data_IF_290223960848
#
_entry.id   IF_290223960848
#
_cell.length_a   1.000
_cell.length_b   1.000
_cell.length_c   1.000
_cell.angle_alpha   90.00
_cell.angle_beta   90.00
_cell.angle_gamma   90.00
#
_symmetry.space_group_name_H-M   'P 1'
#
loop_
_entity.id
_entity.type
_entity.pdbx_description
1 polymer ?
#
# COMPACT_ATOMS: atom_id res chain seq x y z
N UNK A 1 4.10 39.33 -10.70
CA UNK A 1 2.84 39.71 -12.15
C UNK A 1 3.99 38.57 -13.16
N UNK A 2 3.17 37.63 -13.86
CA UNK A 2 3.31 36.63 -14.92
C UNK A 2 3.23 35.18 -13.82
N UNK A 3 2.19 34.60 -13.68
CA UNK A 3 1.13 34.60 -13.96
C UNK A 3 0.83 34.05 -15.62
N UNK A 4 0.28 32.92 -16.22
CA UNK A 4 -0.02 32.59 -17.49
C UNK A 4 0.67 32.04 -18.24
N UNK A 5 0.29 30.95 -18.76
CA UNK A 5 -0.10 30.09 -20.27
C UNK A 5 0.96 28.87 -20.46
N UNK A 6 0.52 27.30 -20.06
CA UNK A 6 0.81 26.70 -20.95
C UNK A 6 -0.37 25.90 -20.71
N UNK A 7 -1.65 26.36 -21.06
CA UNK A 7 -2.65 24.96 -21.08
C UNK A 7 -2.40 24.88 -22.34
N UNK A 8 -3.30 23.73 -23.25
CA UNK A 8 -4.01 23.18 -24.23
C UNK A 8 -4.08 21.44 -24.74
N UNK A 9 -4.37 20.42 -24.37
CA UNK A 9 -5.06 19.84 -24.66
C UNK A 9 -6.32 19.17 -24.75
N UNK A 10 -7.47 20.23 -25.30
CA UNK A 10 -8.71 19.95 -25.66
C UNK A 10 -8.88 18.75 -26.22
N UNK A 11 -9.54 17.76 -26.18
CA UNK A 11 -10.10 17.55 -26.59
C UNK A 11 -11.64 17.39 -27.13
N UNK A 12 -12.03 18.01 -28.26
CA UNK A 12 -13.18 18.41 -28.54
C UNK A 12 -14.34 17.28 -28.58
N UNK A 13 -15.14 16.93 -28.29
CA UNK A 13 -16.40 16.70 -28.65
C UNK A 13 -18.03 16.82 -27.92
N UNK A 14 -18.34 17.82 -28.78
CA UNK A 14 -19.66 18.11 -28.39
C UNK A 14 -20.78 17.68 -29.15
N UNK A 15 -21.80 17.03 -28.86
CA UNK A 15 -22.94 17.13 -28.87
C UNK A 15 -24.00 17.58 -27.77
N UNK A 16 -24.80 18.54 -28.47
CA UNK A 16 -26.11 19.29 -27.97
C UNK A 16 -27.10 18.91 -27.56
N UNK A 17 -28.27 19.03 -26.74
CA UNK A 17 -29.41 18.61 -26.54
C UNK A 17 -30.43 18.65 -26.95
N UNK A 18 -31.64 17.44 -27.20
CA UNK A 18 -32.72 17.91 -27.54
C UNK A 18 -33.68 17.63 -26.46
N UNK A 19 -34.12 18.04 -26.61
CA UNK A 19 -35.55 18.41 -25.34
C UNK A 19 -36.72 17.62 -25.80
N UNK A 20 -37.02 16.72 -24.81
CA UNK A 20 -38.47 16.29 -24.48
C UNK A 20 -38.15 15.63 -23.26
N UNK A 21 -39.19 15.73 -21.88
CA UNK A 21 -40.95 16.60 -22.06
C UNK A 21 -41.51 15.55 -21.39
N UNK A 22 -41.89 15.22 -19.81
CA UNK A 22 -42.70 14.45 -19.41
C UNK A 22 -42.17 12.80 -19.39
N UNK A 23 -42.56 12.05 -18.18
CA UNK A 23 -43.63 12.26 -16.94
C UNK A 23 -43.00 11.22 -15.81
N UNK A 24 -43.73 10.87 -14.56
CA UNK A 24 -43.23 10.52 -13.46
C UNK A 24 -43.67 9.28 -12.91
N UNK A 25 -42.68 9.32 -11.68
CA UNK A 25 -43.35 8.03 -10.66
C UNK A 25 -41.97 6.60 -11.34
N UNK A 26 -40.82 6.12 -10.05
CA UNK A 26 -40.22 5.33 -10.18
C UNK A 26 -39.21 5.32 -9.52
N UNK A 27 -39.03 5.86 -8.04
CA UNK A 27 -37.80 5.74 -7.05
C UNK A 27 -37.45 3.78 -6.98
N UNK A 28 -36.54 3.74 -8.00
CA UNK A 28 -36.08 2.45 -7.92
C UNK A 28 -34.92 2.66 -7.54
N UNK A 29 -34.57 2.11 -6.65
CA UNK A 29 -33.68 2.03 -4.94
C UNK A 29 -32.42 1.25 -5.84
N UNK A 30 -31.64 1.99 -6.30
CA UNK A 30 -29.99 0.97 -6.49
C UNK A 30 -29.80 -0.02 -5.47
N UNK A 31 -29.69 -1.20 -5.85
CA UNK A 31 -29.22 -2.08 -4.27
C UNK A 31 -27.90 -1.91 -3.73
N UNK A 32 -27.84 -1.95 -2.50
CA UNK A 32 -26.59 -1.90 -1.82
C UNK A 32 -25.62 -2.90 -2.50
N UNK A 33 -24.34 -2.21 -3.27
CA UNK A 33 -23.49 -2.62 -3.77
C UNK A 33 -22.25 -2.65 -2.54
N UNK A 34 -22.84 -3.87 -1.72
CA UNK A 34 -21.54 -4.90 -0.91
C UNK A 34 -21.19 -5.99 -1.31
N UNK A 35 -20.66 -5.73 -2.45
CA UNK A 35 -19.57 -6.62 -2.75
C UNK A 35 -18.59 -6.62 -1.79
N UNK A 36 -18.06 -7.37 -0.22
CA UNK A 36 -16.86 -7.06 0.15
C UNK A 36 -15.70 -7.88 -0.77
N UNK A 37 -14.50 -6.90 -0.62
CA UNK A 37 -13.17 -7.66 -1.81
C UNK A 37 -12.78 -8.84 -1.15
N UNK A 38 -13.41 -9.37 -0.66
CA UNK A 38 -13.18 -10.43 0.17
C UNK A 38 -13.77 -11.91 -0.59
N UNK A 39 -14.25 -11.65 -2.00
CA UNK A 39 -14.30 -13.04 -3.23
C UNK A 39 -12.66 -12.73 -2.95
N UNK A 40 -12.60 -14.76 -3.42
CA UNK A 40 -11.65 -15.45 -3.26
C UNK A 40 -11.60 -15.49 -4.51
N UNK A 41 -10.28 -14.38 -5.82
CA UNK A 41 -10.12 -14.16 -6.85
C UNK A 41 -9.39 -15.41 -7.77
N UNK A 42 -10.00 -15.87 -8.26
CA UNK A 42 -9.59 -17.35 -9.30
C UNK A 42 -8.74 -16.62 -10.17
N UNK A 43 -8.57 -14.96 -10.50
CA UNK A 43 -7.64 -14.77 -11.83
C UNK A 43 -7.47 -13.70 -11.89
N UNK A 44 -6.13 -13.65 -11.89
CA UNK A 44 -5.28 -12.02 -12.26
C UNK A 44 -6.15 -10.90 -12.73
N UNK A 45 -6.37 -9.62 -12.08
CA UNK A 45 -7.09 -8.90 -12.52
C UNK A 45 -6.21 -7.28 -12.65
N UNK A 46 -5.98 -6.89 -13.32
CA UNK A 46 -5.45 -5.02 -13.47
C UNK A 46 -6.43 -4.57 -12.84
N UNK A 47 -6.51 -3.56 -11.24
CA UNK A 47 -7.33 -3.16 -10.61
C UNK A 47 -7.71 -1.67 -11.61
N UNK A 48 -8.77 -2.13 -11.53
CA UNK A 48 -9.74 -0.80 -11.98
C UNK A 48 -10.56 0.17 -11.71
N UNK A 49 -10.91 0.89 -12.01
CA UNK A 49 -11.67 2.16 -11.57
C UNK A 49 -12.56 1.99 -9.98
N UNK A 50 -13.25 0.50 -9.96
CA UNK A 50 -14.16 0.26 -9.05
C UNK A 50 -13.12 -0.60 -8.15
N UNK A 51 -12.22 -0.96 -8.53
CA UNK A 51 -11.19 -1.56 -7.32
C UNK A 51 -10.42 -0.68 -6.20
N UNK A 52 -10.15 0.98 -7.69
CA UNK A 52 -9.67 1.76 -6.25
C UNK A 52 -10.87 2.81 -5.88
N UNK A 53 -11.92 2.48 -6.02
CA UNK A 53 -12.97 3.47 -5.46
C UNK A 53 -13.22 2.38 -3.68
N UNK A 54 -13.60 0.89 -4.11
CA UNK A 54 -13.85 0.40 -3.18
C UNK A 54 -12.50 0.17 -1.93
N UNK A 55 -11.72 0.65 -2.53
CA UNK A 55 -10.26 0.78 -1.92
C UNK A 55 -10.13 2.10 -0.70
N UNK A 56 -10.71 3.01 -1.00
CA UNK A 56 -11.14 4.16 -0.65
C UNK A 56 -12.07 4.05 0.40
N UNK A 57 -13.18 3.36 0.15
CA UNK A 57 -13.96 3.45 1.04
C UNK A 57 -13.44 2.38 2.80
N UNK A 58 -12.97 1.37 2.13
CA UNK A 58 -12.18 0.56 3.28
C UNK A 58 -11.19 1.98 3.96
N UNK A 59 -10.63 2.75 3.61
CA UNK A 59 -9.71 3.53 3.88
C UNK A 59 -10.88 3.85 4.92
N UNK A 60 -11.80 4.91 4.64
CA UNK A 60 -13.07 5.72 5.46
C UNK A 60 -13.63 4.76 6.20
N UNK A 61 -14.06 3.23 6.07
CA UNK A 61 -14.85 2.99 6.86
C UNK A 61 -14.59 3.13 8.67
N UNK A 62 -14.99 3.15 9.06
CA UNK A 62 -14.74 3.16 10.76
C UNK A 62 -15.43 1.51 11.31
N UNK A 63 -16.24 1.04 10.59
CA UNK A 63 -16.85 -0.08 10.78
C UNK A 63 -15.90 -1.25 11.10
N UNK A 64 -16.39 -2.01 12.28
CA UNK A 64 -15.33 -3.19 12.60
C UNK A 64 -13.76 -3.09 12.96
N UNK A 65 -13.20 -1.82 13.36
CA UNK A 65 -12.07 -1.71 13.30
C UNK A 65 -11.60 -1.08 14.85
N UNK A 66 -11.06 -1.99 15.14
CA UNK A 66 -10.62 -1.83 17.27
C UNK A 66 -9.40 -0.83 16.66
N UNK A 67 -9.28 0.48 17.57
CA UNK A 67 -7.92 1.38 18.01
C UNK A 67 -6.93 0.50 18.67
N UNK A 68 -6.15 0.54 18.68
CA UNK A 68 -4.82 0.19 19.38
C UNK A 68 -3.83 1.10 19.36
N UNK A 69 -3.91 2.18 18.56
CA UNK A 69 -3.02 3.45 19.31
C UNK A 69 -4.26 4.91 18.43
N UNK A 70 -3.54 5.64 18.95
CA UNK A 70 -4.64 6.91 19.02
C UNK A 70 -3.28 7.88 19.42
N UNK A 71 -2.71 8.81 18.74
CA UNK A 71 -2.15 10.00 19.12
C UNK A 71 -2.75 11.44 17.73
N UNK A 72 -2.77 12.30 18.14
CA UNK A 72 -3.07 13.09 17.37
C UNK A 72 -2.62 13.25 16.06
N UNK A 73 -1.67 13.15 15.32
CA UNK A 73 -1.36 12.99 14.16
C UNK A 73 -1.51 11.53 13.82
N UNK A 74 -1.78 9.85 14.19
CA UNK A 74 -1.07 9.08 14.29
C UNK A 74 -2.47 8.13 14.52
N UNK A 75 -2.87 7.64 14.27
CA UNK A 75 -4.07 6.47 14.41
C UNK A 75 -3.72 4.77 13.61
N UNK A 76 -3.83 4.07 14.75
CA UNK A 76 -3.53 2.70 14.24
C UNK A 76 -5.10 2.04 14.77
N UNK A 77 -5.39 1.07 14.01
CA UNK A 77 -6.83 0.17 13.85
C UNK A 77 -6.22 -1.00 13.62
N UNK A 78 -6.90 -2.32 14.22
CA UNK A 78 -7.06 -3.58 13.48
C UNK A 78 -8.09 -4.29 13.19
N UNK A 79 -8.61 -4.92 12.57
CA UNK A 79 -9.77 -5.82 13.09
C UNK A 79 -9.46 -7.02 12.87
N UNK A 80 -10.30 -7.79 13.61
CA UNK A 80 -9.75 -8.89 14.34
C UNK A 80 -9.99 -10.35 12.91
N UNK A 81 -9.09 -10.82 12.94
CA UNK A 81 -9.73 -12.08 12.15
C UNK A 81 -10.57 -12.64 12.10
N UNK A 82 -11.51 -12.94 11.13
CA UNK A 82 -12.82 -13.92 11.25
C UNK A 82 -12.01 -15.22 12.00
N UNK A 83 -12.32 -16.32 12.56
CA UNK A 83 -12.27 -17.31 13.43
C UNK A 83 -11.79 -18.34 12.37
N UNK A 84 -10.82 -18.91 12.62
CA UNK A 84 -10.09 -20.14 11.62
C UNK A 84 -9.58 -19.34 9.89
N UNK A 85 -9.43 -18.55 10.14
CA UNK A 85 -8.83 -17.44 9.30
C UNK A 85 -7.36 -16.90 9.75
N UNK A 86 -6.20 -17.10 9.23
CA UNK A 86 -4.95 -16.30 9.57
C UNK A 86 -5.02 -14.90 8.86
N UNK A 87 -5.74 -14.32 8.39
CA UNK A 87 -6.04 -13.31 7.70
C UNK A 87 -5.65 -11.86 8.77
N UNK A 88 -4.91 -11.42 8.94
CA UNK A 88 -4.74 -10.18 9.31
C UNK A 88 -4.68 -8.26 8.50
N UNK A 89 -5.89 -7.69 9.56
CA UNK A 89 -5.87 -6.67 8.77
C UNK A 89 -5.81 -5.11 9.62
N UNK A 90 -4.94 -4.64 9.03
CA UNK A 90 -4.92 -3.17 10.03
C UNK A 90 -4.82 -2.40 8.96
N UNK A 91 -5.35 -0.38 9.58
CA UNK A 91 -4.97 0.39 8.87
C UNK A 91 -4.54 1.33 9.83
N UNK A 92 -3.84 2.32 9.30
CA UNK A 92 -2.88 2.86 9.89
C UNK A 92 -3.10 4.78 8.88
N UNK A 93 -3.12 5.69 10.02
CA UNK A 93 -3.51 6.58 9.58
C UNK A 93 -2.21 7.89 10.09
N UNK A 94 -1.97 8.36 9.15
CA UNK A 94 -1.17 9.71 9.85
C UNK A 94 -1.37 11.08 9.30
N UNK A 95 -1.10 12.37 9.53
CA UNK A 95 -1.50 13.20 9.22
C UNK A 95 -0.34 14.26 8.95
N UNK A 96 0.24 14.73 7.81
CA UNK A 96 1.83 15.37 7.25
C UNK A 96 1.52 16.96 7.28
N UNK A 97 1.67 17.86 7.77
CA UNK A 97 1.19 19.10 7.78
C UNK A 97 2.51 20.14 7.13
N UNK A 98 3.51 19.21 6.80
CA UNK A 98 5.06 19.65 6.53
C UNK A 98 5.30 19.28 5.28
N UNK A 99 4.82 18.01 4.54
CA UNK A 99 5.27 17.18 3.28
C UNK A 99 3.75 17.19 2.12
N UNK A 100 4.13 17.73 1.21
CA UNK A 100 3.15 17.51 0.24
C UNK A 100 2.67 16.28 -0.40
N UNK A 101 1.38 15.90 -0.79
CA UNK A 101 0.79 14.34 -1.28
C UNK A 101 2.24 13.85 -2.10
N UNK A 102 1.97 14.66 -3.06
CA UNK A 102 2.94 14.20 -3.94
C UNK A 102 4.64 14.13 -3.78
N UNK A 103 5.03 14.26 -2.64
CA UNK A 103 6.42 14.08 -2.24
C UNK A 103 6.18 12.61 -1.50
N UNK A 104 4.96 12.54 -0.22
CA UNK A 104 5.00 10.82 -0.72
C UNK A 104 4.16 10.62 -1.18
N UNK A 105 3.92 10.31 -2.38
CA UNK A 105 3.49 9.59 -3.31
C UNK A 105 5.18 9.24 -4.41
N UNK A 106 5.99 10.39 -4.25
CA UNK A 106 7.14 9.62 -5.22
C UNK A 106 7.74 8.88 -4.15
N UNK A 107 7.78 9.23 -2.71
CA UNK A 107 8.30 8.05 -1.70
C UNK A 107 7.82 6.92 -1.66
N UNK A 108 6.90 6.96 -1.64
CA UNK A 108 6.29 4.93 -2.36
C UNK A 108 6.62 4.61 -3.48
N UNK A 109 6.73 5.71 -4.02
CA UNK A 109 7.48 4.63 -5.58
C UNK A 109 8.84 4.50 -5.84
N UNK A 110 9.16 5.24 -5.42
CA UNK A 110 10.97 5.17 -6.09
C UNK A 110 11.95 4.29 -4.82
N UNK A 111 11.48 2.81 -5.68
CA UNK A 111 12.31 2.00 -5.20
C UNK A 111 13.95 1.90 -4.85
N UNK A 112 14.34 2.68 -5.78
CA UNK A 112 15.80 2.96 -5.27
C UNK A 112 16.35 4.06 -3.51
N UNK A 113 14.87 5.19 -3.60
CA UNK A 113 15.35 5.57 -2.16
C UNK A 113 14.83 4.54 -1.04
N UNK A 114 13.76 3.52 -1.77
CA UNK A 114 13.24 2.51 -0.52
C UNK A 114 14.56 2.02 0.12
N UNK A 115 15.15 1.42 -0.62
CA UNK A 115 16.70 0.53 -0.17
C UNK A 115 17.42 1.83 0.84
N UNK A 116 17.25 2.99 0.92
CA UNK A 116 18.59 3.69 1.14
C UNK A 116 17.91 4.06 2.81
N UNK A 117 16.37 4.20 3.10
CA UNK A 117 15.96 4.44 4.13
C UNK A 117 15.45 3.09 5.05
N UNK A 118 14.71 2.40 4.42
CA UNK A 118 14.44 1.29 5.03
C UNK A 118 15.01 0.00 5.22
N UNK A 119 15.82 0.14 6.61
CA UNK A 119 16.93 -1.02 7.01
C UNK A 119 15.97 -2.44 7.04
N UNK A 120 14.87 -2.65 7.31
CA UNK A 120 14.24 -4.03 6.87
C UNK A 120 14.42 -4.86 5.70
N UNK A 121 14.77 -4.06 4.70
CA UNK A 121 14.66 -4.79 2.95
C UNK A 121 15.50 -5.24 3.01
N UNK A 122 15.36 -6.55 2.20
CA UNK A 122 16.56 -7.41 2.01
C UNK A 122 16.87 -7.36 0.70
N UNK A 123 15.52 -7.28 -0.24
CA UNK A 123 15.98 -7.01 -1.76
C UNK A 123 14.37 -6.74 -2.06
N UNK A 124 14.21 -5.46 -2.95
CA UNK A 124 13.18 -4.49 -3.68
C UNK A 124 13.41 -4.17 -4.84
N UNK A 125 12.87 -4.59 -5.85
CA UNK A 125 12.82 -4.56 -7.23
C UNK A 125 11.35 -4.68 -7.88
N UNK A 126 11.15 -3.91 -9.59
CA UNK A 126 10.13 -4.07 -9.84
C UNK A 126 10.63 -4.98 -11.13
N UNK A 127 9.90 -5.78 -11.41
CA UNK A 127 9.99 -6.85 -13.02
C UNK A 127 9.99 -6.54 -13.83
N UNK A 128 8.41 -6.57 -13.95
CA UNK A 128 8.17 -6.30 -15.10
C UNK A 128 6.28 -5.62 -15.38
N UNK A 129 6.31 -4.24 -16.34
CA UNK A 129 5.16 -3.55 -16.82
C UNK A 129 4.25 -4.44 -17.05
N UNK A 130 2.80 -3.98 -16.96
CA UNK A 130 1.38 -5.02 -17.34
C UNK A 130 0.68 -3.67 -18.10
N UNK A 131 0.82 -2.24 -17.43
CA UNK A 131 0.14 -1.25 -18.04
C UNK A 131 1.05 0.01 -18.00
N UNK A 132 0.49 0.79 -18.29
CA UNK A 132 1.66 2.67 -18.06
C UNK A 132 1.72 2.92 -16.16
N UNK A 133 0.23 2.29 -15.88
CA UNK A 133 -0.14 2.87 -14.22
C UNK A 133 -0.10 1.31 -13.45
N UNK A 134 0.21 0.12 -13.88
CA UNK A 134 0.50 -1.06 -13.05
C UNK A 134 1.84 -2.43 -13.43
N UNK A 135 2.57 -2.67 -12.50
CA UNK A 135 3.58 -3.55 -12.61
C UNK A 135 3.03 -4.88 -12.14
N UNK A 136 4.27 -5.71 -11.46
CA UNK A 136 4.70 -6.57 -10.72
C UNK A 136 5.79 -6.42 -10.25
N UNK A 137 5.91 -6.34 -9.36
CA UNK A 137 7.44 -6.15 -8.24
C UNK A 137 7.49 -7.56 -7.33
N UNK A 138 8.55 -7.56 -6.89
CA UNK A 138 9.37 -8.20 -5.50
C UNK A 138 9.58 -7.60 -4.75
N UNK A 139 9.31 -8.24 -3.22
CA UNK A 139 9.59 -7.70 -1.87
C UNK A 139 9.89 -8.32 -0.93
N UNK A 140 11.41 -8.35 -0.54
CA UNK A 140 11.49 -9.68 0.75
C UNK A 140 12.25 -8.73 2.15
N UNK A 141 12.13 -8.76 3.26
CA UNK A 141 11.92 -8.27 4.58
C UNK A 141 12.83 -8.71 5.58
N UNK A 142 13.66 -8.19 6.26
CA UNK A 142 13.52 -9.01 7.65
C UNK A 142 12.72 -9.11 8.49
N UNK A 143 12.22 -10.32 9.32
CA UNK A 143 11.26 -10.17 10.23
C UNK A 143 11.90 -9.88 11.93
N UNK A 144 11.56 -9.70 12.71
CA UNK A 144 12.32 -9.93 14.29
C UNK A 144 12.34 -11.31 14.64
N UNK A 145 13.78 -11.24 14.88
CA UNK A 145 14.11 -12.87 15.49
C UNK A 145 13.26 -13.42 16.77
N UNK A 146 12.73 -14.83 16.61
CA UNK A 146 13.18 -15.70 15.85
C UNK A 146 12.32 -16.18 14.62
N UNK A 147 11.40 -15.16 14.08
CA UNK A 147 10.46 -15.75 13.02
C UNK A 147 11.12 -15.13 11.77
N UNK A 148 11.52 -16.29 10.71
CA UNK A 148 11.98 -16.34 9.78
C UNK A 148 11.70 -14.75 8.61
N UNK A 149 12.80 -14.59 7.52
CA UNK A 149 12.32 -13.60 6.53
C UNK A 149 11.35 -13.98 5.98
N UNK A 150 10.82 -12.94 5.09
CA UNK A 150 9.61 -12.86 4.17
C UNK A 150 10.27 -12.43 3.13
N UNK A 151 8.84 -13.22 2.06
CA UNK A 151 9.09 -12.58 0.22
C UNK A 151 7.74 -12.61 0.35
N UNK A 152 7.36 -11.62 -1.11
CA UNK A 152 6.07 -11.14 -1.61
C UNK A 152 6.91 -10.83 -3.12
N UNK A 153 5.55 -11.55 -4.52
CA UNK A 153 5.27 -11.27 -5.61
C UNK A 153 4.06 -10.34 -5.59
N UNK A 154 3.79 -9.16 -6.26
CA UNK A 154 2.76 -8.44 -5.82
C UNK A 154 2.37 -7.60 -7.52
N UNK A 155 1.64 -7.71 -7.79
CA UNK A 155 0.92 -6.93 -8.96
C UNK A 155 0.63 -5.33 -7.86
N UNK A 156 1.20 -4.45 -8.47
CA UNK A 156 0.97 -3.17 -8.13
C UNK A 156 0.19 -2.30 -9.11
N UNK A 157 -0.89 -1.71 -8.75
CA UNK A 157 -1.41 -0.43 -9.03
C UNK A 157 -1.67 0.57 -8.79
N UNK A 158 -1.53 1.76 -9.94
CA UNK A 158 -1.71 3.30 -9.07
C UNK A 158 -2.80 4.52 -9.82
N UNK A 159 -3.47 5.17 -9.07
CA UNK A 159 -4.39 6.05 -9.54
C UNK A 159 -4.14 7.18 -9.06
N UNK A 160 -4.48 8.19 -9.57
CA UNK A 160 -3.81 9.61 -9.15
C UNK A 160 -4.96 10.67 -9.86
N UNK A 161 -5.86 11.20 -9.09
CA UNK A 161 -6.90 12.19 -9.06
C UNK A 161 -6.85 13.78 -8.43
N UNK A 162 -8.03 14.27 -8.26
CA UNK A 162 -7.26 15.91 -8.31
C UNK A 162 -7.32 16.03 -6.71
N UNK A 163 -7.85 15.20 -5.84
CA UNK A 163 -7.55 15.35 -4.51
C UNK A 163 -6.84 14.06 -3.95
N UNK A 164 -6.97 12.88 -4.60
CA UNK A 164 -6.12 11.38 -3.61
C UNK A 164 -5.07 10.80 -4.81
N UNK A 165 -3.84 10.74 -4.17
CA UNK A 165 -2.86 9.75 -4.91
C UNK A 165 -2.96 7.95 -4.35
N UNK A 166 -3.42 7.26 -4.80
CA UNK A 166 -3.63 5.64 -4.22
C UNK A 166 -2.90 4.96 -4.85
N UNK A 167 -2.05 3.87 -4.42
CA UNK A 167 -1.46 2.91 -5.10
C UNK A 167 -2.01 1.40 -4.17
N UNK A 168 -2.30 0.39 -4.61
CA UNK A 168 -3.00 -0.96 -4.64
C UNK A 168 -1.81 -2.13 -4.76
N UNK A 169 -1.88 -3.02 -4.32
CA UNK A 169 -1.31 -3.89 -4.45
C UNK A 169 -1.67 -5.28 -3.91
N UNK A 170 -1.93 -6.73 -4.74
CA UNK A 170 -2.03 -7.47 -4.00
C UNK A 170 -1.17 -8.93 -4.60
N UNK A 171 -0.77 -10.11 -4.38
CA UNK A 171 -0.41 -11.07 -4.39
C UNK A 171 -0.83 -11.62 -5.47
N UNK A 172 0.42 -12.09 -6.56
CA UNK A 172 0.33 -12.89 -7.88
C UNK A 172 1.50 -13.85 -7.57
N UNK A 173 1.39 -14.87 -8.31
CA UNK A 173 2.48 -15.86 -8.59
C UNK A 173 2.95 -15.55 -9.76
N UNK A 174 4.28 -15.57 -10.07
CA UNK A 174 4.97 -15.18 -11.18
C UNK A 174 6.08 -16.85 -11.61
N UNK A 175 5.89 -17.05 -12.62
CA UNK A 175 6.54 -18.35 -12.97
C UNK A 175 8.15 -18.70 -12.70
N UNK A 176 8.26 -17.30 -12.82
CA UNK A 176 10.56 -17.12 -12.55
C UNK A 176 10.61 -17.01 -10.96
N UNK A 177 9.22 -16.51 -10.22
CA UNK A 177 9.92 -15.91 -8.64
C UNK A 177 9.25 -16.79 -8.07
N UNK A 178 9.41 -18.69 -8.17
CA UNK A 178 8.62 -19.12 -6.78
C UNK A 178 8.92 -19.00 -5.12
N UNK A 179 7.92 -19.64 -4.30
CA UNK A 179 9.06 -19.41 -3.33
C UNK A 179 10.53 -19.97 -2.80
N UNK A 180 11.06 -19.22 -1.62
CA UNK A 180 12.49 -19.54 -1.67
C UNK A 180 12.68 -20.34 -0.32
N UNK A 181 13.67 -20.79 -0.62
CA UNK A 181 13.80 -22.28 0.95
C UNK A 181 14.32 -21.23 2.27
N UNK A 182 14.72 -20.14 2.12
CA UNK A 182 15.20 -19.51 3.10
C UNK A 182 14.53 -18.47 3.61
N UNK A 183 12.95 -18.47 2.88
CA UNK A 183 12.11 -17.48 3.19
C UNK A 183 10.87 -18.07 3.24
N UNK A 184 9.95 -16.95 3.81
CA UNK A 184 8.66 -17.58 4.10
C UNK A 184 7.95 -16.68 2.85
N UNK A 185 6.87 -17.00 1.87
CA UNK A 185 5.93 -16.91 1.24
C UNK A 185 4.89 -16.06 1.98
N UNK A 186 5.08 -14.91 1.92
CA UNK A 186 3.74 -14.31 2.66
C UNK A 186 2.61 -13.52 1.43
N UNK A 187 1.45 -13.59 1.33
CA UNK A 187 0.22 -13.30 0.76
C UNK A 187 -0.52 -11.83 0.95
N UNK A 188 -0.10 -10.37 0.83
CA UNK A 188 -0.81 -9.48 0.40
C UNK A 188 -2.21 -9.86 0.21
N UNK A 189 -3.25 -10.01 0.31
CA UNK A 189 -4.78 -10.17 -0.46
C UNK A 189 -5.23 -8.80 -0.72
N UNK A 190 -4.87 -7.40 -0.51
CA UNK A 190 -4.81 -6.73 -0.44
C UNK A 190 -3.95 -5.27 0.63
N UNK A 191 -2.97 -4.90 -0.14
CA UNK A 191 -2.33 -3.97 0.50
C UNK A 191 -2.22 -2.26 -0.24
N UNK A 192 -2.39 -1.32 0.38
CA UNK A 192 -2.47 -0.61 -0.33
C UNK A 192 -1.91 1.23 0.15
N UNK A 193 -1.68 2.50 -0.20
CA UNK A 193 -1.61 3.76 0.40
C UNK A 193 -2.53 4.28 -0.49
N UNK A 194 -3.37 5.41 0.47
CA UNK A 194 -4.14 6.30 -0.09
C UNK A 194 -3.91 8.08 0.49
N UNK A 195 -2.94 8.70 -0.14
CA UNK A 195 -2.70 9.53 0.14
C UNK A 195 -3.52 10.98 -0.24
N UNK A 196 -4.26 11.53 0.83
CA UNK A 196 -5.19 12.86 0.20
C UNK A 196 -4.46 14.30 0.49
N UNK A 197 -4.63 14.55 -0.29
CA UNK A 197 -3.80 16.28 -0.40
C UNK A 197 -4.97 17.30 0.72
N UNK A 198 -4.15 17.70 2.14
CA UNK A 198 -5.11 18.83 2.42
C UNK A 198 -4.67 20.21 2.20
N UNK A 199 -3.57 19.99 2.02
CA UNK A 199 -3.18 21.80 1.36
C UNK A 199 -1.76 21.67 0.27
N UNK A 200 -1.04 22.31 -0.04
CA UNK A 200 0.01 23.04 -1.08
C UNK A 200 1.33 21.99 -0.58
N UNK A 201 1.21 21.65 0.73
CA UNK A 201 2.04 21.08 1.34
C UNK A 201 2.29 20.71 2.98
N UNK A 202 0.84 19.89 2.97
CA UNK A 202 0.08 18.94 3.84
C UNK A 202 -0.81 17.89 3.08
N UNK A 203 -0.86 16.87 3.68
CA UNK A 203 -1.71 15.75 3.47
C UNK A 203 -1.70 14.45 4.57
N UNK A 204 -3.34 13.70 4.34
CA UNK A 204 -3.55 12.52 5.13
C UNK A 204 -2.87 11.84 4.61
N UNK A 205 -2.06 10.81 5.30
CA UNK A 205 -2.01 9.12 4.56
C UNK A 205 -2.45 8.00 4.99
N UNK A 206 -3.25 7.20 4.85
CA UNK A 206 -4.19 6.21 4.92
C UNK A 206 -3.14 4.64 4.15
N UNK A 207 -2.62 4.38 5.13
CA UNK A 207 -1.94 2.80 5.13
C UNK A 207 -2.96 2.02 5.38
N UNK A 208 -3.27 0.73 4.36
CA UNK A 208 -4.32 -0.26 4.69
C UNK A 208 -3.18 -1.62 4.35
N UNK A 209 -3.35 -2.74 5.05
CA UNK A 209 -3.12 -4.01 4.68
C UNK A 209 -4.40 -5.34 5.12
N UNK A 210 -4.31 -6.14 4.49
CA UNK A 210 -4.84 -7.77 4.56
C UNK A 210 -4.10 -8.63 3.98
N UNK A 211 -3.03 -9.06 5.18
CA UNK A 211 -2.23 -9.91 4.51
C UNK A 211 -2.58 -11.34 5.37
N UNK A 212 -2.34 -12.55 4.79
CA UNK A 212 -1.95 -13.52 5.40
C UNK A 212 -0.31 -13.40 5.63
N UNK A 213 0.27 -13.21 6.84
CA UNK A 213 1.86 -13.21 6.75
C UNK A 213 2.61 -14.49 6.63
N UNK A 214 1.81 -15.48 6.31
CA UNK A 214 2.05 -17.49 6.37
C UNK A 214 3.10 -17.52 7.57
N UNK A 215 2.38 -18.57 8.08
CA UNK A 215 2.79 -19.05 9.66
C UNK A 215 1.75 -18.53 10.76
N UNK A 216 2.16 -19.44 11.66
CA UNK A 216 1.68 -19.25 12.94
C UNK A 216 1.97 -18.05 13.60
N UNK A 217 1.67 -16.82 13.93
CA UNK A 217 2.14 -15.56 14.37
C UNK A 217 2.02 -15.31 15.57
N UNK A 218 2.24 -15.28 16.68
CA UNK A 218 2.14 -15.24 18.15
C UNK A 218 1.46 -14.10 18.30
N UNK A 219 0.71 -14.30 18.89
CA UNK A 219 -0.15 -12.75 19.59
C UNK A 219 0.35 -11.46 20.49
N UNK A 220 1.38 -11.95 20.67
CA UNK A 220 2.64 -10.95 21.22
C UNK A 220 2.75 -10.07 19.37
N UNK A 221 3.52 -11.06 18.59
CA UNK A 221 3.80 -9.93 17.39
C UNK A 221 2.67 -9.65 16.79
N UNK A 222 1.76 -10.09 16.70
CA UNK A 222 0.29 -9.08 16.32
C UNK A 222 0.49 -7.87 17.45
N UNK A 223 0.22 -8.03 18.81
CA UNK A 223 0.23 -6.66 19.31
C UNK A 223 1.19 -5.72 19.53
N UNK A 224 2.94 -6.35 19.41
CA UNK A 224 3.53 -5.38 19.08
C UNK A 224 3.69 -4.92 17.81
N UNK A 225 3.08 -5.21 16.78
CA UNK A 225 2.92 -4.69 15.26
C UNK A 225 2.16 -3.67 15.26
N UNK A 226 1.02 -3.53 15.80
CA UNK A 226 -0.11 -2.35 15.87
C UNK A 226 0.07 -1.21 16.78
N UNK A 227 0.90 -1.88 17.98
CA UNK A 227 1.12 -0.69 18.87
C UNK A 227 2.42 -0.09 18.85
N UNK A 228 3.45 -0.85 18.44
CA UNK A 228 4.61 0.11 18.44
C UNK A 228 5.54 -0.15 16.95
N UNK A 229 5.23 -1.08 16.12
CA UNK A 229 6.06 -1.06 14.84
C UNK A 229 5.34 -0.60 13.97
N UNK A 230 3.81 0.21 13.58
CA UNK A 230 3.33 0.57 12.64
C UNK A 230 3.44 2.04 13.28
N UNK A 231 3.02 2.48 13.96
CA UNK A 231 3.70 4.06 14.22
C UNK A 231 4.88 4.39 14.33
N UNK A 232 5.71 4.05 14.64
CA UNK A 232 6.91 3.87 13.82
C UNK A 232 7.94 4.00 12.62
N UNK A 233 6.80 3.16 12.13
CA UNK A 233 7.13 3.12 10.53
C UNK A 233 6.62 4.66 9.73
N UNK A 234 5.61 4.94 10.61
CA UNK A 234 4.41 6.09 10.42
C UNK A 234 5.57 7.31 10.23
N UNK A 235 5.97 7.34 11.33
CA UNK A 235 7.03 8.74 11.85
C UNK A 235 8.31 8.58 11.36
N UNK A 236 8.88 6.93 11.19
CA UNK A 236 9.59 7.02 9.56
C UNK A 236 9.47 7.66 8.32
N UNK A 237 8.52 7.41 8.38
CA UNK A 237 7.98 7.94 6.57
C UNK A 237 8.03 9.24 6.62
N UNK A 238 7.14 9.67 7.91
CA UNK A 238 7.28 11.00 7.77
C UNK A 238 9.06 11.93 7.08
N UNK A 239 9.66 11.34 8.31
CA UNK A 239 11.10 12.15 8.44
C UNK A 239 12.00 11.61 6.81
N UNK A 240 11.84 10.44 6.26
CA UNK A 240 12.29 10.66 5.03
C UNK A 240 11.42 10.89 3.55
N UNK A 241 10.27 11.56 3.94
CA UNK A 241 9.35 12.60 3.00
C UNK A 241 10.07 13.95 3.18
N UNK A 242 10.56 14.24 4.11
CA UNK A 242 11.13 15.80 4.44
C UNK A 242 12.35 15.50 3.77
N UNK A 243 13.11 14.56 4.03
CA UNK A 243 14.95 14.41 3.31
C UNK A 243 14.69 14.03 1.66
N UNK A 244 13.22 14.01 1.16
CA UNK A 244 13.48 13.05 -0.03
C UNK A 244 13.84 14.41 -1.37
N UNK A 245 13.31 15.33 -1.24
CA UNK A 245 13.29 16.59 -2.54
C UNK A 245 14.96 16.71 -2.41
N UNK A 246 16.06 16.79 -1.05
CA UNK A 246 17.23 17.34 -1.21
C UNK A 246 18.08 15.74 -1.49
N UNK A 247 17.24 14.65 -1.42
CA UNK A 247 17.95 13.49 -2.00
C UNK A 247 17.90 13.44 -3.89
N UNK A 248 16.45 13.44 -3.94
CA UNK A 248 16.51 13.12 -5.50
C UNK A 248 16.82 14.08 -6.30
N UNK A 249 17.06 14.94 -5.77
CA UNK A 249 18.00 16.57 -6.65
C UNK A 249 19.44 15.65 -7.10
N UNK A 250 19.90 14.58 -6.28
CA UNK A 250 21.07 14.46 -6.33
C UNK A 250 21.39 12.96 -6.96
N UNK A 251 20.15 12.45 -7.02
CA UNK A 251 19.38 11.02 -7.63
C UNK A 251 18.80 10.96 -8.93
N UNK A 252 18.99 10.90 -10.18
CA UNK A 252 18.45 11.14 -11.10
C UNK A 252 17.05 12.28 -11.09
N UNK A 253 16.90 13.66 -10.93
CA UNK A 253 15.38 14.34 -10.16
C UNK A 253 14.24 13.75 -11.43
N UNK A 254 14.95 13.80 -12.74
CA UNK A 254 13.99 14.01 -13.72
C UNK A 254 13.34 12.60 -13.73
N UNK A 255 14.22 11.33 -13.15
CA UNK A 255 13.74 9.98 -13.45
C UNK A 255 12.63 9.37 -12.54
N UNK A 256 11.09 9.84 -12.87
CA UNK A 256 9.99 9.34 -12.37
C UNK A 256 9.31 8.72 -13.10
N UNK A 257 9.48 7.21 -13.60
CA UNK A 257 8.64 6.66 -14.30
C UNK A 257 6.87 6.04 -13.51
N UNK A 258 6.97 6.85 -12.55
CA UNK A 258 5.42 6.10 -12.51
C UNK A 258 5.05 7.56 -12.10
N UNK A 259 5.56 8.53 -12.92
CA UNK A 259 4.41 9.97 -12.92
C UNK A 259 4.51 10.45 -14.57
N UNK A 260 5.67 9.43 -15.47
CA UNK A 260 5.98 9.38 -16.75
C UNK A 260 6.28 8.37 -17.17
N UNK A 261 5.53 7.72 -17.54
CA UNK A 261 5.01 5.78 -17.96
C UNK A 261 6.22 5.75 -19.57
N UNK A 262 6.90 7.08 -20.30
CA UNK A 262 7.93 6.60 -21.34
C UNK A 262 9.09 6.20 -20.52
N UNK A 263 9.50 6.82 -19.58
CA UNK A 263 10.42 6.53 -18.80
C UNK A 263 11.09 5.11 -18.67
N UNK A 264 9.78 4.08 -18.45
CA UNK A 264 9.44 3.29 -17.61
C UNK A 264 10.71 2.01 -18.52
N UNK A 265 11.74 1.78 -18.04
CA UNK A 265 12.49 0.68 -19.14
C UNK A 265 12.48 -0.96 -18.37
N UNK A 266 10.98 -0.86 -17.77
CA UNK A 266 10.87 -2.40 -17.35
C UNK A 266 10.69 -3.16 -18.82
N UNK A 267 10.22 -4.59 -18.93
CA UNK A 267 9.89 -5.41 -20.40
C UNK A 267 8.37 -5.17 -19.93
N UNK A 268 7.90 -5.69 -20.76
CA UNK A 268 6.64 -5.73 -20.60
C UNK A 268 6.21 -7.12 -20.79
N UNK A 269 4.85 -7.65 -19.51
CA UNK A 269 4.41 -8.74 -19.36
C UNK A 269 2.84 -8.52 -19.69
N UNK A 270 2.02 -10.58 -20.35
CA UNK A 270 1.41 -10.24 -20.32
C UNK A 270 0.40 -10.73 -19.11
N UNK A 271 -0.56 -10.16 -18.73
CA UNK A 271 -1.25 -10.79 -17.52
C UNK A 271 -2.04 -12.36 -17.56
N UNK A 272 -1.76 -12.58 -18.71
CA UNK A 272 -2.33 -14.37 -18.55
C UNK A 272 -0.84 -15.31 -18.31
N UNK A 273 0.35 -14.19 -17.90
CA UNK A 273 1.30 -15.35 -17.27
C UNK A 273 1.58 -15.59 -15.93
N UNK A 274 0.47 -14.58 -15.56
CA UNK A 274 0.53 -14.77 -13.85
C UNK A 274 -0.59 -15.55 -13.48
N UNK A 275 -0.60 -15.82 -12.41
CA UNK A 275 -1.96 -16.73 -11.69
C UNK A 275 -2.05 -15.91 -10.38
N UNK A 276 -3.00 -16.11 -9.85
CA UNK A 276 -3.49 -15.66 -7.65
C UNK A 276 -2.20 -16.18 -7.16
N UNK A 277 -2.48 -15.77 -6.08
CA UNK A 277 -1.37 -16.27 -4.85
C UNK A 277 -2.19 -16.62 -4.19
N UNK A 278 -2.76 -17.98 -3.81
CA UNK A 278 -3.41 -18.10 -2.86
C UNK A 278 -2.86 -18.86 -1.47
N UNK A 279 -3.40 -18.31 -0.07
CA UNK A 279 -2.74 -18.37 0.95
C UNK A 279 -2.45 -19.87 0.87
N UNK A 280 -3.41 -20.82 1.11
CA UNK A 280 -3.51 -22.56 1.28
C UNK A 280 -3.08 -23.22 0.29
N UNK A 281 -2.28 -22.83 -0.98
CA UNK A 281 -1.42 -23.43 -2.09
C UNK A 281 -0.27 -22.91 -1.48
N UNK A 282 0.44 -22.48 -0.15
CA UNK A 282 1.36 -22.08 0.35
C UNK A 282 1.83 -23.17 1.89
N UNK A 283 2.77 -23.69 1.80
CA UNK A 283 3.53 -24.22 3.10
C UNK A 283 3.47 -23.83 4.52
N UNK A 284 2.88 -24.22 5.00
CA UNK A 284 2.42 -23.06 6.39
C UNK A 284 3.88 -23.83 7.87
N UNK A 285 4.32 -22.69 7.68
CA UNK A 285 4.95 -22.99 8.98
C UNK A 285 4.73 -22.18 10.20
N UNK A 286 4.51 -23.20 11.21
CA UNK A 286 3.96 -23.20 12.48
C UNK A 286 5.33 -22.40 13.33
N UNK A 287 4.76 -21.09 13.86
CA UNK A 287 5.80 -20.05 14.37
C UNK A 287 4.80 -19.56 15.38
N UNK A 288 3.83 -20.29 16.04
CA UNK A 288 3.35 -19.88 17.17
C UNK A 288 4.03 -19.91 18.27
N UNK A 289 4.68 -21.21 18.95
CA UNK A 289 5.23 -20.94 20.26
C UNK A 289 6.75 -20.41 20.21
N UNK A 290 7.31 -19.57 19.05
CA UNK A 290 8.29 -18.99 19.39
C UNK A 290 7.71 -17.98 20.68
N UNK A 291 8.73 -17.63 21.04
CA UNK A 291 8.99 -16.31 22.44
C UNK A 291 9.65 -15.52 21.77
N UNK A 292 9.50 -14.06 22.24
CA UNK A 292 10.63 -12.72 21.97
C UNK A 292 11.62 -13.16 22.34
N UNK A 293 12.67 -13.27 21.81
CA UNK A 293 13.95 -13.03 21.94
C UNK A 293 14.55 -11.50 22.79
N UNK A 294 14.71 -11.35 23.86
CA UNK A 294 15.42 -10.22 24.05
C UNK A 294 16.62 -9.71 23.57
N UNK A 295 16.36 -9.52 22.47
CA UNK A 295 17.85 -8.50 21.77
C UNK A 295 17.74 -7.21 21.81
N UNK A 296 18.52 -7.03 23.00
CA UNK A 296 18.46 -5.21 23.16
C UNK A 296 18.68 -4.62 22.28
N UNK A 297 19.26 -4.27 21.02
CA UNK A 297 19.45 -3.78 19.63
C UNK A 297 17.93 -3.41 19.26
N UNK A 298 16.92 -4.05 19.09
CA UNK A 298 15.77 -3.27 18.61
C UNK A 298 14.71 -2.15 19.93
N UNK A 299 15.12 -2.69 21.18
CA UNK A 299 14.91 -1.91 21.97
C UNK A 299 15.30 -0.50 22.44
N UNK A 300 16.99 -0.51 22.23
CA UNK A 300 17.18 0.62 22.77
C UNK A 300 17.26 1.93 21.37
N UNK A 301 16.88 1.34 20.29
CA UNK A 301 16.40 2.34 19.34
C UNK A 301 14.81 3.17 19.70
N UNK A 302 13.88 1.91 20.55
CA UNK A 302 12.60 2.14 20.68
C UNK A 302 12.42 2.59 21.94
N UNK A 303 13.24 2.81 23.31
CA UNK A 303 13.13 3.24 24.56
C UNK A 303 13.90 5.07 24.44
N UNK A 304 15.00 5.21 24.23
CA UNK A 304 15.82 5.99 23.64
C UNK A 304 15.59 7.45 23.63
N UNK A 305 14.37 7.62 22.73
CA UNK A 305 13.62 8.70 22.01
C UNK A 305 12.43 8.78 22.70
N UNK A 306 11.87 8.32 23.15
CA UNK A 306 10.91 8.47 24.10
C UNK A 306 11.30 9.33 25.66
N UNK A 307 12.13 9.45 25.98
CA UNK A 307 12.38 10.31 27.32
C UNK A 307 14.04 11.03 26.99
N UNK A 308 13.10 12.56 25.94
CA UNK A 308 13.58 13.64 27.03
C UNK A 308 12.79 15.15 26.12
N UNK A 309 11.76 15.83 27.59
CA UNK A 309 11.55 16.77 27.53
C UNK A 309 12.27 17.77 26.75
#
# INVERSE_FOLDING_TARGET
VFEREAGRLQLRGGVKPDRFGGDSTGQRALPPCSAPMSVERDTVLIPDDLAFASFRELCESAHGWQQKYNKPEIGVWVQAAAEGKAVHRIKCRIELKDVSAGTVYDVLHDNEYRRKWDKQVIKTYDIARLTVNADVGYYSWKCPSPLKDRDVVTLRSWLVTDKDYMIINYSVKHPKYPPQKDLVRAVSILTGYRVQSTGSKSCNLVYMAEADPKGSLPKWVVNKASQYLAPNVLKRLHKVCLKYPEWKEKNRPDFKPWLYPEQNILPTMNLSELSIQHADSLENIDESSLSEENNGSDEEECRTKGLKV
#
